data_IF_771687048171
#
_entry.id   IF_771687048171
#
_cell.length_a   1.000
_cell.length_b   1.000
_cell.length_c   1.000
_cell.angle_alpha   90.00
_cell.angle_beta   90.00
_cell.angle_gamma   90.00
#
_symmetry.space_group_name_H-M   'P 1'
#
loop_
_entity.id
_entity.type
_entity.pdbx_description
1 polymer ?
#
# COMPACT_ATOMS: atom_id res chain seq x y z
N UNK A 1 -8.59 -1.15 -22.75
CA UNK A 1 -8.98 -0.05 -21.41
C UNK A 1 -7.58 -0.53 -21.07
N UNK A 2 -6.85 0.20 -20.32
CA UNK A 2 -5.92 0.41 -19.95
C UNK A 2 -6.32 0.57 -18.29
N UNK A 3 -6.62 -0.74 -17.77
CA UNK A 3 -7.04 -0.16 -16.01
C UNK A 3 -5.74 0.11 -15.11
N UNK A 4 -5.82 1.32 -14.95
CA UNK A 4 -5.18 2.22 -14.19
C UNK A 4 -4.67 1.68 -13.27
N UNK A 5 -3.46 1.30 -13.37
CA UNK A 5 -3.03 0.63 -12.32
C UNK A 5 -3.21 1.30 -10.49
N UNK A 6 -3.33 2.47 -10.87
CA UNK A 6 -3.74 3.56 -9.69
C UNK A 6 -4.93 2.46 -9.09
N UNK A 7 -6.35 2.23 -9.39
CA UNK A 7 -7.43 1.44 -9.56
C UNK A 7 -7.38 0.47 -8.60
N UNK A 8 -5.94 -0.63 -8.92
CA UNK A 8 -5.58 -1.55 -8.33
C UNK A 8 -5.16 -1.80 -6.72
N UNK A 9 -4.02 -0.25 -7.09
CA UNK A 9 -3.10 -0.34 -5.66
C UNK A 9 -4.47 0.56 -4.82
N UNK A 10 -5.16 1.26 -4.74
CA UNK A 10 -6.43 1.74 -4.06
C UNK A 10 -7.21 0.07 -2.94
N UNK A 11 -7.56 -0.49 -4.09
CA UNK A 11 -7.99 -1.32 -3.71
C UNK A 11 -7.13 -2.41 -3.13
N UNK A 12 -5.75 -2.34 -3.02
CA UNK A 12 -4.69 -3.11 -2.56
C UNK A 12 -4.60 -2.72 -0.97
N UNK A 13 -4.92 -1.09 -1.36
CA UNK A 13 -4.81 -0.34 0.04
C UNK A 13 -5.65 -0.13 1.30
N UNK A 14 -7.15 -0.31 0.72
CA UNK A 14 -8.54 -0.94 1.08
C UNK A 14 -8.23 -1.77 2.16
N UNK A 15 -7.87 -3.04 1.90
CA UNK A 15 -7.85 -4.43 2.02
C UNK A 15 -6.78 -4.84 3.02
N UNK A 16 -5.99 -3.76 2.72
CA UNK A 16 -4.44 -3.85 3.42
C UNK A 16 -5.03 -3.50 4.71
N UNK A 17 -5.84 -1.92 5.25
CA UNK A 17 -6.47 -1.35 6.01
C UNK A 17 -7.20 -2.29 6.92
N UNK A 18 -8.11 -2.83 6.44
CA UNK A 18 -9.12 -4.03 6.61
C UNK A 18 -8.54 -5.04 7.07
N UNK A 19 -7.13 -5.54 6.76
CA UNK A 19 -6.42 -6.75 7.35
C UNK A 19 -5.86 -6.42 8.47
N UNK A 20 -4.85 -5.44 8.72
CA UNK A 20 -4.78 -4.54 9.93
C UNK A 20 -5.60 -4.80 11.06
N UNK A 21 -7.05 -4.09 10.95
CA UNK A 21 -7.79 -3.58 11.67
C UNK A 21 -8.48 -5.00 12.26
N UNK A 22 -7.66 -5.69 11.54
CA UNK A 22 -8.64 -7.63 12.04
C UNK A 22 -7.41 -8.49 12.55
N UNK A 23 -6.29 -7.70 13.03
CA UNK A 23 -4.96 -8.40 12.97
C UNK A 23 -4.55 -9.63 12.10
N UNK A 24 -5.08 -8.97 10.92
CA UNK A 24 -4.96 -10.34 9.77
C UNK A 24 -3.32 -10.00 9.17
N UNK A 25 -2.31 -10.08 10.17
CA UNK A 25 -0.97 -9.91 9.95
C UNK A 25 0.09 -10.31 8.52
N UNK A 26 -0.22 -11.80 8.05
CA UNK A 26 -0.08 -12.38 7.11
C UNK A 26 -0.67 -11.78 5.69
N UNK A 27 -1.68 -11.36 5.91
CA UNK A 27 -2.62 -11.16 4.45
C UNK A 27 -2.21 -9.71 4.59
N UNK A 28 -2.06 -8.80 5.64
CA UNK A 28 -1.36 -7.18 5.50
C UNK A 28 0.24 -7.47 4.63
N UNK A 29 0.88 -7.98 5.34
CA UNK A 29 2.31 -8.45 4.53
C UNK A 29 2.10 -8.80 3.22
N UNK A 30 1.45 -9.48 2.34
CA UNK A 30 1.07 -10.24 1.41
C UNK A 30 0.47 -9.08 0.42
N UNK A 31 -0.34 -8.16 0.65
CA UNK A 31 -0.76 -6.82 0.10
C UNK A 31 0.20 -5.81 0.06
N UNK A 32 0.96 -5.78 0.79
CA UNK A 32 1.52 -4.76 1.18
C UNK A 32 3.34 -5.33 0.12
N UNK A 33 3.75 -6.33 0.07
CA UNK A 33 4.87 -6.75 -1.21
C UNK A 33 3.98 -6.40 -2.28
N UNK A 34 2.46 -6.92 -2.80
CA UNK A 34 2.00 -6.40 -3.99
C UNK A 34 2.06 -5.12 -4.33
N UNK A 35 1.81 -3.63 -3.42
CA UNK A 35 1.97 -2.63 -3.65
C UNK A 35 3.18 -2.57 -3.72
N UNK A 36 4.17 -3.06 -3.16
CA UNK A 36 5.81 -2.84 -3.57
C UNK A 36 5.93 -3.53 -4.99
N UNK A 37 5.24 -4.51 -5.49
CA UNK A 37 5.75 -5.02 -6.79
C UNK A 37 5.58 -3.86 -7.71
N UNK A 38 4.44 -3.45 -7.63
CA UNK A 38 3.81 -2.45 -8.62
C UNK A 38 4.21 -1.50 -8.93
N UNK A 39 4.97 -0.73 -7.66
CA UNK A 39 5.68 0.35 -7.65
C UNK A 39 6.59 0.82 -8.29
N UNK A 40 7.42 -1.11 -8.42
CA UNK A 40 8.67 -1.05 -8.92
C UNK A 40 8.72 -0.84 -10.33
N UNK A 41 7.71 -1.33 -11.26
CA UNK A 41 7.55 -1.57 -12.28
C UNK A 41 7.40 -0.14 -13.69
N UNK A 42 7.18 1.03 -12.52
CA UNK A 42 7.61 2.37 -12.61
C UNK A 42 9.06 3.16 -12.63
N UNK A 43 10.17 2.23 -12.75
CA UNK A 43 11.92 3.26 -12.82
C UNK A 43 11.70 4.63 -14.10
N UNK A 44 11.93 5.33 -13.56
CA UNK A 44 12.13 6.96 -14.14
C UNK A 44 11.98 7.86 -13.10
N UNK A 45 13.25 8.05 -12.49
CA UNK A 45 13.29 9.62 -11.53
C UNK A 45 12.32 10.73 -11.38
N UNK A 46 10.52 10.33 -10.71
CA UNK A 46 10.62 11.88 -10.47
C UNK A 46 10.10 11.46 -8.84
N UNK A 47 10.14 12.40 -7.62
CA UNK A 47 9.64 11.43 -6.74
C UNK A 47 8.21 12.47 -6.83
N UNK A 48 7.05 11.56 -7.07
CA UNK A 48 5.86 12.35 -6.73
C UNK A 48 5.90 12.54 -5.55
N UNK A 49 5.65 14.24 -5.25
CA UNK A 49 4.98 14.77 -4.17
C UNK A 49 3.49 13.93 -3.43
N UNK A 50 2.82 13.40 -4.67
CA UNK A 50 1.29 12.96 -4.19
C UNK A 50 1.53 11.68 -3.37
N UNK A 51 1.17 11.95 -2.54
CA UNK A 51 1.17 10.57 -1.83
C UNK A 51 0.53 9.47 -2.14
N UNK A 52 1.84 8.03 -2.71
CA UNK A 52 1.35 6.80 -3.35
C UNK A 52 0.75 6.07 -2.04
N UNK A 53 0.18 5.06 -2.64
CA UNK A 53 -0.71 3.95 -1.67
C UNK A 53 0.30 3.52 -0.96
N UNK A 54 1.47 3.01 -1.36
CA UNK A 54 2.90 2.14 -0.37
C UNK A 54 3.02 3.41 0.58
N UNK A 55 2.84 4.88 -0.04
CA UNK A 55 3.30 5.79 1.96
C UNK A 55 1.90 5.57 2.81
N UNK A 56 1.04 5.43 2.47
CA UNK A 56 -0.06 5.57 3.19
C UNK A 56 0.26 4.05 4.04
N UNK A 57 0.16 3.28 3.42
CA UNK A 57 0.46 1.64 3.86
C UNK A 57 1.50 1.55 4.74
N UNK A 58 2.81 2.61 4.42
CA UNK A 58 3.88 2.97 5.13
C UNK A 58 3.55 3.57 6.59
N UNK A 59 2.25 4.59 6.62
CA UNK A 59 2.29 5.48 7.84
C UNK A 59 0.90 5.19 8.44
N UNK A 60 0.22 4.06 7.85
CA UNK A 60 -0.44 3.41 8.74
C UNK A 60 -0.56 2.27 9.62
N UNK A 61 1.07 1.71 9.55
CA UNK A 61 1.99 0.58 10.33
C UNK A 61 2.24 1.81 10.94
N UNK A 62 3.28 2.71 10.86
CA UNK A 62 3.76 3.33 11.69
C UNK A 62 2.90 4.52 12.66
N UNK A 63 1.63 4.41 12.36
CA UNK A 63 0.86 5.54 13.28
C UNK A 63 -0.36 4.02 14.30
N UNK A 64 0.19 2.77 13.76
CA UNK A 64 -0.14 1.71 14.75
C UNK A 64 0.62 1.19 15.75
N UNK A 65 2.17 1.49 15.23
CA UNK A 65 3.05 1.26 15.86
C UNK A 65 3.04 2.36 17.64
N UNK A 66 2.85 3.69 16.98
CA UNK A 66 2.85 4.79 17.90
C UNK A 66 1.92 4.39 19.10
N UNK A 67 0.80 3.26 19.11
CA UNK A 67 0.07 3.12 19.96
C UNK A 67 0.01 2.05 20.68
N UNK A 68 1.35 1.46 20.76
CA UNK A 68 1.39 0.72 21.85
C UNK A 68 1.72 0.79 22.95
#
# INVERSE_FOLDING_TARGET
MRTRPDQLDENILTLFNRACRQSRWEVAEHLLRALEASSDEGDGCEPPCVRSPLTDAYLSIASLHSKQ
#
